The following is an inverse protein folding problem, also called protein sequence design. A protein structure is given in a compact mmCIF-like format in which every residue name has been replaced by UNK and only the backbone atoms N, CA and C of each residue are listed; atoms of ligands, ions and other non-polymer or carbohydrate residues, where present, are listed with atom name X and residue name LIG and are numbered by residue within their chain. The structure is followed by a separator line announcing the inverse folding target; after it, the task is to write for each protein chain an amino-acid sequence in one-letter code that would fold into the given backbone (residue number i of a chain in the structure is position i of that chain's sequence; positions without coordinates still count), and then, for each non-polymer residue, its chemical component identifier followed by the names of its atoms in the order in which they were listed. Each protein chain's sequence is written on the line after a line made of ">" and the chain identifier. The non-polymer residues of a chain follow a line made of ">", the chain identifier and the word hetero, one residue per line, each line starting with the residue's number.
data_IF_756360712967
#
_entry.id   IF_756360712967
#
_cell.length_a   1.000
_cell.length_b   1.000
_cell.length_c   1.000
_cell.angle_alpha   90.00
_cell.angle_beta   90.00
_cell.angle_gamma   90.00
#
_symmetry.space_group_name_H-M   'P 1'
#
loop_
_entity.id
_entity.type
_entity.pdbx_description
1 polymer ?
#
# COMPACT_ATOMS: atom_id res chain seq x y z
N UNK A 1 23.12 2.20 -20.82
CA UNK A 1 21.76 2.15 -21.50
C UNK A 1 20.79 3.49 -20.59
N UNK A 2 20.04 3.23 -21.81
CA UNK A 2 18.89 4.21 -21.79
C UNK A 2 17.72 3.65 -20.83
N UNK A 3 17.76 3.91 -19.92
CA UNK A 3 16.46 3.01 -18.94
C UNK A 3 15.44 3.70 -19.21
N UNK A 4 14.76 4.63 -20.20
CA UNK A 4 13.67 5.56 -20.22
C UNK A 4 13.39 4.84 -20.89
N UNK A 5 13.70 3.85 -22.19
CA UNK A 5 13.65 2.65 -23.08
C UNK A 5 12.69 1.61 -22.61
N UNK A 6 13.07 1.23 -21.59
CA UNK A 6 11.73 0.39 -20.63
C UNK A 6 10.76 0.93 -20.08
N UNK A 7 10.25 1.76 -20.24
CA UNK A 7 9.06 2.74 -19.88
C UNK A 7 8.36 2.60 -21.16
N UNK A 8 8.51 2.30 -22.20
CA UNK A 8 7.61 2.13 -23.46
C UNK A 8 7.35 0.33 -23.62
N UNK A 9 7.70 -0.35 -22.97
CA UNK A 9 6.78 -1.71 -22.64
C UNK A 9 5.43 -1.48 -22.04
N UNK A 10 4.50 -2.22 -22.26
CA UNK A 10 3.68 -2.32 -21.98
C UNK A 10 3.17 -3.19 -20.75
N UNK A 11 2.72 -2.42 -19.92
CA UNK A 11 2.32 -3.10 -18.83
C UNK A 11 0.85 -2.74 -18.14
N UNK A 12 0.09 -3.59 -17.74
CA UNK A 12 -0.91 -3.15 -16.41
C UNK A 12 -0.64 -2.59 -15.12
N UNK A 13 -1.46 -2.91 -14.54
CA UNK A 13 -0.85 -2.19 -13.01
C UNK A 13 -2.27 -3.42 -12.05
N UNK A 14 -1.66 -4.30 -11.18
CA UNK A 14 -2.38 -5.42 -10.49
C UNK A 14 -2.07 -5.06 -8.85
N UNK A 15 -3.31 -5.58 -8.15
CA UNK A 15 -2.69 -6.28 -6.64
C UNK A 15 -2.93 -7.39 -6.62
N UNK A 16 -1.95 -8.11 -6.34
CA UNK A 16 -1.88 -9.32 -5.43
C UNK A 16 -2.31 -9.34 -4.09
N UNK A 17 -3.32 -10.27 -3.74
CA UNK A 17 -3.32 -10.89 -2.42
C UNK A 17 -2.80 -12.45 -1.65
N UNK A 18 -2.65 -12.21 -1.39
CA UNK A 18 -1.89 -13.35 -0.71
C UNK A 18 -1.67 -14.00 1.32
N UNK A 19 -2.37 -14.84 1.04
CA UNK A 19 -1.91 -15.64 2.68
C UNK A 19 -1.15 -14.92 3.30
N UNK A 20 -0.78 -14.56 4.28
CA UNK A 20 0.43 -13.85 5.37
C UNK A 20 0.34 -14.47 6.47
N UNK A 21 0.67 -16.07 7.16
CA UNK A 21 0.58 -16.42 8.51
C UNK A 21 -0.96 -16.45 8.58
N UNK A 22 -1.52 -15.74 9.62
CA UNK A 22 -3.34 -15.40 10.18
C UNK A 22 -3.72 -14.56 9.43
N UNK A 23 -3.18 -13.45 8.95
CA UNK A 23 -3.83 -12.17 8.04
C UNK A 23 -3.55 -12.20 6.99
N UNK A 24 -3.39 -11.47 5.71
CA UNK A 24 -3.29 -11.38 4.56
C UNK A 24 -2.39 -10.04 4.31
N UNK A 25 -1.60 -10.82 3.34
CA UNK A 25 -0.79 -9.63 2.56
C UNK A 25 -1.13 -9.40 1.57
N UNK A 26 0.34 -8.56 0.15
CA UNK A 26 -0.30 -8.05 -0.99
C UNK A 26 0.71 -7.11 -1.45
N UNK A 27 0.77 -6.64 -2.61
CA UNK A 27 1.54 -5.79 -2.81
C UNK A 27 1.32 -5.23 -4.23
N UNK A 28 1.03 -4.16 -5.02
CA UNK A 28 1.31 -3.80 -6.54
C UNK A 28 2.25 -4.61 -7.42
N UNK A 29 1.94 -5.19 -8.75
CA UNK A 29 2.47 -5.63 -9.52
C UNK A 29 2.45 -5.17 -10.84
N UNK A 30 3.41 -4.83 -11.85
CA UNK A 30 3.02 -4.78 -12.90
C UNK A 30 3.50 -5.70 -13.87
N UNK A 31 4.30 -6.43 -14.08
CA UNK A 31 4.66 -7.28 -15.24
C UNK A 31 4.03 -9.08 -14.68
N UNK A 32 2.61 -8.81 -15.08
CA UNK A 32 1.85 -10.00 -15.46
C UNK A 32 1.65 -10.22 -16.99
N UNK A 33 1.82 -11.68 -17.16
CA UNK A 33 1.67 -11.90 -18.91
C UNK A 33 1.17 -13.45 -18.71
N UNK A 34 -0.13 -13.55 -19.90
CA UNK A 34 -0.82 -14.38 -19.68
C UNK A 34 0.45 -15.57 -20.68
N UNK A 35 0.55 -16.46 -20.60
CA UNK A 35 1.12 -17.61 -21.37
C UNK A 35 0.61 -18.44 -22.59
N UNK A 36 -0.48 -18.64 -22.19
CA UNK A 36 -1.67 -20.06 -22.76
C UNK A 36 -2.77 -19.36 -22.34
N UNK A 37 -3.75 -20.05 -23.37
CA UNK A 37 -4.96 -19.94 -23.63
C UNK A 37 -6.17 -21.01 -23.03
N UNK A 38 -5.28 -22.36 -23.61
CA UNK A 38 -5.80 -23.27 -23.57
C UNK A 38 -4.47 -24.82 -22.78
N UNK A 39 -4.43 -25.12 -21.18
CA UNK A 39 -5.37 -24.53 -20.04
C UNK A 39 -4.24 -23.10 -19.84
N UNK A 40 -5.53 -22.12 -19.32
CA UNK A 40 -5.37 -20.55 -18.96
C UNK A 40 -3.95 -20.73 -18.30
N UNK A 41 -2.92 -19.78 -18.52
CA UNK A 41 -1.75 -20.07 -17.80
C UNK A 41 -1.11 -18.67 -17.84
N UNK A 42 -0.84 -17.77 -16.65
CA UNK A 42 0.04 -16.64 -16.74
C UNK A 42 1.47 -16.79 -16.12
N UNK A 43 2.51 -15.86 -16.07
CA UNK A 43 3.71 -15.69 -15.17
C UNK A 43 3.63 -14.33 -14.52
N UNK A 44 4.05 -14.11 -13.31
CA UNK A 44 3.84 -13.17 -12.84
C UNK A 44 5.61 -12.96 -12.16
N UNK A 45 6.15 -11.60 -12.56
CA UNK A 45 7.53 -10.94 -11.95
C UNK A 45 7.25 -10.47 -10.90
N UNK A 46 7.77 -11.39 -9.52
CA UNK A 46 7.41 -10.19 -7.98
C UNK A 46 9.01 -9.91 -7.84
N UNK A 47 9.48 -9.05 -7.25
CA UNK A 47 10.07 -8.49 -6.84
C UNK A 47 10.42 -9.45 -5.09
N UNK A 48 11.82 -9.85 -5.04
CA UNK A 48 12.66 -10.69 -4.62
C UNK A 48 12.30 -10.25 -2.49
N UNK A 49 12.32 -8.50 -2.61
CA UNK A 49 12.52 -8.01 -1.27
C UNK A 49 11.32 -7.81 -0.62
N UNK A 50 10.47 -8.21 -1.60
CA UNK A 50 8.86 -8.24 -0.97
C UNK A 50 8.15 -9.29 -0.07
N UNK A 51 7.51 -9.24 1.19
CA UNK A 51 7.17 -9.81 1.84
C UNK A 51 5.97 -11.05 1.11
N UNK A 52 5.16 -10.22 0.42
CA UNK A 52 4.73 -11.07 -0.98
C UNK A 52 4.54 -11.98 -1.82
N UNK A 53 6.15 -11.78 -1.98
CA UNK A 53 7.00 -12.25 -2.94
C UNK A 53 7.38 -14.32 -2.00
N UNK A 54 8.13 -14.03 -0.77
CA UNK A 54 7.94 -14.72 0.00
C UNK A 54 6.23 -15.59 0.03
N UNK A 55 5.43 -14.97 0.25
CA UNK A 55 4.05 -15.39 0.89
C UNK A 55 3.71 -16.06 0.04
N UNK A 56 3.82 -15.86 -2.05
CA UNK A 56 3.53 -16.75 -2.59
C UNK A 56 4.16 -17.85 -2.84
N UNK A 57 5.84 -17.72 -2.74
CA UNK A 57 6.55 -18.96 -2.97
C UNK A 57 6.58 -19.96 -1.42
N UNK A 58 5.53 -19.52 -0.54
CA UNK A 58 5.10 -20.50 0.48
C UNK A 58 3.87 -21.32 0.46
N UNK A 59 2.92 -20.49 0.13
CA UNK A 59 1.76 -20.53 -0.14
C UNK A 59 1.36 -21.39 -1.51
N UNK A 60 2.36 -20.72 -2.66
CA UNK A 60 1.84 -21.44 -3.69
C UNK A 60 0.22 -20.85 -4.51
N UNK A 61 -0.54 -20.21 -3.72
CA UNK A 61 -1.65 -19.77 -4.14
C UNK A 61 -1.83 -17.99 -3.99
N UNK A 62 -2.20 -17.23 -4.63
CA UNK A 62 -2.52 -15.77 -4.45
C UNK A 62 -3.52 -15.54 -5.96
N UNK A 63 -3.73 -14.09 -5.26
CA UNK A 63 -5.50 -13.50 -6.41
C UNK A 63 -4.02 -12.33 -7.24
N UNK A 64 -4.86 -11.97 -8.27
CA UNK A 64 -4.63 -10.76 -8.99
C UNK A 64 -5.61 -10.11 -9.12
N UNK A 65 -5.77 -8.44 -8.34
CA UNK A 65 -6.93 -7.71 -9.16
C UNK A 65 -6.61 -6.87 -9.72
N UNK A 66 -7.12 -7.12 -11.00
CA UNK A 66 -6.66 -5.95 -12.14
C UNK A 66 -7.19 -4.74 -12.10
N UNK A 67 -6.15 -3.50 -11.97
CA UNK A 67 -6.83 -2.17 -11.47
C UNK A 67 -7.30 -1.18 -12.60
N UNK A 68 -8.25 -0.98 -11.95
CA UNK A 68 -9.10 -0.37 -13.42
C UNK A 68 -8.92 1.53 -13.22
N UNK A 69 -9.02 2.18 -14.21
CA UNK A 69 -8.93 3.70 -14.44
C UNK A 69 -9.41 4.32 -13.25
N UNK A 70 -10.80 3.74 -12.55
CA UNK A 70 -11.23 4.16 -11.50
C UNK A 70 -11.31 3.94 -9.97
N UNK A 71 -9.93 3.00 -9.92
CA UNK A 71 -8.91 2.64 -8.47
C UNK A 71 -8.64 3.93 -8.21
N UNK A 72 -9.12 4.13 -6.90
CA UNK A 72 -8.41 5.07 -5.45
C UNK A 72 -7.20 4.83 -5.57
N UNK A 73 -6.25 5.82 -6.29
CA UNK A 73 -4.64 6.28 -5.91
C UNK A 73 -4.37 5.57 -4.56
N UNK A 74 -5.04 6.10 -3.68
CA UNK A 74 -4.49 5.52 -2.27
C UNK A 74 -4.16 4.16 -2.20
N UNK A 75 -5.02 3.12 -3.36
CA UNK A 75 -5.23 1.95 -3.02
C UNK A 75 -3.69 1.17 -3.72
N UNK A 76 -3.32 1.75 -4.68
CA UNK A 76 -1.98 2.08 -5.50
C UNK A 76 -0.87 2.52 -4.31
N UNK A 77 -1.05 3.21 -3.73
CA UNK A 77 -0.08 3.97 -2.39
C UNK A 77 -0.03 2.95 -1.39
N UNK A 78 -0.60 2.39 -0.87
CA UNK A 78 -1.01 1.63 0.30
C UNK A 78 -0.37 -0.27 -0.02
N UNK A 79 -0.40 -0.59 -1.49
CA UNK A 79 0.32 -1.95 -1.82
C UNK A 79 1.44 -1.58 -1.86
N UNK A 80 1.56 -0.94 -2.66
CA UNK A 80 2.66 -0.09 -3.93
C UNK A 80 3.86 0.25 -2.75
N UNK A 81 3.80 1.02 -1.71
CA UNK A 81 4.66 2.20 -1.37
C UNK A 81 5.04 1.41 0.77
N UNK A 82 4.05 0.55 0.82
CA UNK A 82 4.46 0.33 2.35
C UNK A 82 4.75 -1.42 1.86
N UNK A 83 5.47 -2.36 2.94
CA UNK A 83 5.83 -3.56 3.31
C UNK A 83 4.32 -3.93 3.80
N UNK A 84 3.66 -5.05 3.35
CA UNK A 84 3.17 -6.01 4.52
C UNK A 84 3.48 -6.91 6.03
N UNK A 85 4.78 -6.56 5.70
CA UNK A 85 4.96 -6.75 7.37
C UNK A 85 5.24 -5.78 8.27
N UNK A 86 4.96 -4.23 7.98
CA UNK A 86 4.45 -3.42 8.63
C UNK A 86 3.20 -2.82 8.73
N UNK A 87 1.94 -3.00 8.24
CA UNK A 87 0.57 -2.83 7.68
C UNK A 87 0.27 -3.83 7.35
N UNK A 88 -0.88 -3.82 7.83
CA UNK A 88 -2.60 -4.73 7.44
C UNK A 88 -3.36 -3.78 6.32
N UNK A 89 -2.48 -4.25 5.01
CA UNK A 89 -3.07 -3.35 3.68
C UNK A 89 -4.22 -3.13 3.77
N UNK A 90 -4.75 -4.28 3.68
CA UNK A 90 -6.19 -5.32 3.32
C UNK A 90 -7.13 -4.43 4.08
N UNK A 91 -7.16 -4.23 5.61
CA UNK A 91 -8.06 -3.58 6.60
C UNK A 91 -8.37 -1.88 5.98
N UNK A 92 -7.59 -1.36 5.05
CA UNK A 92 -7.63 -0.09 4.71
C UNK A 92 -8.39 0.32 3.34
N UNK A 93 -8.80 -1.04 2.70
CA UNK A 93 -9.65 -1.04 1.50
C UNK A 93 -10.73 -1.86 1.21
N UNK A 94 -11.69 -1.28 0.69
CA UNK A 94 -12.66 -2.21 0.01
C UNK A 94 -12.64 -3.64 -0.19
N UNK A 95 -12.70 -4.68 -0.10
CA UNK A 95 -12.66 -5.47 -0.44
C UNK A 95 -12.88 -7.11 -0.06
N UNK A 96 -13.22 -7.91 -0.86
CA UNK A 96 -13.72 -9.40 -0.82
C UNK A 96 -12.93 -10.42 -0.65
N UNK A 97 -13.88 -11.69 -0.57
CA UNK A 97 -12.79 -12.81 -0.83
C UNK A 97 -13.18 -14.09 -2.20
N UNK A 98 -11.88 -14.08 -2.85
CA UNK A 98 -12.29 -15.15 -4.24
C UNK A 98 -11.09 -16.46 -3.57
N UNK A 99 -12.06 -17.42 -3.36
CA UNK A 99 -11.33 -18.62 -2.70
C UNK A 99 -10.82 -18.41 -1.51
N UNK A 100 -11.29 -17.82 -0.83
CA UNK A 100 -10.57 -17.22 0.37
C UNK A 100 -9.07 -16.77 0.29
N UNK A 101 -8.84 -16.13 -0.42
CA UNK A 101 -7.84 -14.90 -0.70
C UNK A 101 -8.93 -13.55 -1.10
N UNK A 102 -8.10 -12.19 -0.61
CA UNK A 102 -8.27 -11.52 -0.40
C UNK A 102 -8.19 -10.48 -1.89
N UNK A 103 -9.47 -9.62 -2.75
CA UNK A 103 -9.16 -9.35 -4.22
C UNK A 103 -9.91 -7.32 -3.83
N UNK A 104 -9.50 -7.46 -4.29
CA UNK A 104 -10.07 -5.47 -4.25
C UNK A 104 -10.97 -5.31 -4.92
N UNK A 105 -12.26 -4.47 -4.02
CA UNK A 105 -14.14 -4.28 -4.53
C UNK A 105 -13.43 -3.29 -5.89
N UNK A 106 -14.01 -3.33 -6.53
CA UNK A 106 -13.67 -2.26 -8.00
C UNK A 106 -13.22 -2.40 -9.15
N UNK A 107 -12.30 -3.48 -8.91
CA UNK A 107 -10.99 -3.73 -10.07
C UNK A 107 -12.01 -4.49 -11.59
N UNK A 108 -11.49 -4.10 -12.10
CA UNK A 108 -11.65 -4.77 -13.64
C UNK A 108 -11.41 -6.04 -13.99
N UNK A 109 -10.57 -7.16 -13.21
CA UNK A 109 -10.88 -8.49 -13.08
C UNK A 109 -10.65 -9.05 -11.82
N UNK A 110 -10.49 -9.92 -11.84
CA UNK A 110 -10.09 -11.23 -10.73
C UNK A 110 -9.27 -11.92 -11.10
N UNK A 111 -8.36 -12.82 -10.71
CA UNK A 111 -7.58 -13.89 -10.91
C UNK A 111 -7.91 -14.60 -9.70
N UNK A 112 -7.73 -15.70 -9.89
CA UNK A 112 -7.08 -16.97 -8.74
C UNK A 112 -6.24 -17.58 -9.35
N UNK A 113 -4.65 -17.52 -9.05
CA UNK A 113 -3.68 -18.38 -9.41
C UNK A 113 -2.76 -19.37 -8.34
N UNK A 114 -2.77 -20.33 -9.39
CA UNK A 114 -2.44 -21.73 -8.45
C UNK A 114 -0.58 -21.54 -8.75
N UNK A 115 0.52 -21.54 -8.30
CA UNK A 115 1.97 -21.71 -8.75
C UNK A 115 2.10 -22.92 -9.11
N UNK A 116 2.93 -22.93 -10.71
CA UNK A 116 3.02 -24.62 -11.06
C UNK A 116 4.71 -24.57 -11.27
N UNK A 117 5.45 -23.60 -11.24
CA UNK A 117 6.84 -23.53 -11.55
C UNK A 117 7.37 -21.91 -11.29
N UNK A 118 8.04 -21.97 -11.02
CA UNK A 118 9.63 -20.58 -10.39
C UNK A 118 10.65 -20.71 -10.87
N UNK A 119 11.12 -19.30 -11.53
CA UNK A 119 12.59 -19.01 -11.64
C UNK A 119 12.79 -18.04 -10.82
N UNK A 120 14.08 -18.28 -10.81
CA UNK A 120 14.91 -17.01 -9.72
C UNK A 120 15.69 -16.62 -10.72
N UNK A 121 15.44 -14.99 -10.74
CA UNK A 121 16.33 -13.82 -11.27
C UNK A 121 17.26 -13.25 -10.48
N UNK A 122 18.23 -12.62 -10.62
CA UNK A 122 18.89 -11.51 -9.74
C UNK A 122 17.96 -10.91 -8.88
N UNK A 123 16.91 -9.95 -9.13
CA UNK A 123 16.27 -9.15 -8.35
C UNK A 123 14.56 -9.83 -8.28
N UNK A 124 14.35 -10.16 -9.22
CA UNK A 124 12.68 -10.67 -9.05
C UNK A 124 12.95 -12.76 -9.37
N UNK A 125 11.65 -13.17 -8.85
CA UNK A 125 10.77 -14.26 -9.01
C UNK A 125 9.78 -14.47 -10.06
N UNK A 126 10.09 -15.49 -11.34
CA UNK A 126 8.83 -15.40 -12.44
C UNK A 126 8.23 -16.40 -11.29
N UNK A 127 7.11 -16.19 -10.71
CA UNK A 127 5.88 -17.16 -10.55
C UNK A 127 5.22 -17.78 -12.23
N UNK A 128 4.86 -18.77 -12.03
CA UNK A 128 4.19 -19.48 -13.74
C UNK A 128 3.61 -20.09 -13.09
N UNK A 129 1.80 -19.99 -13.55
CA UNK A 129 0.62 -20.34 -12.84
C UNK A 129 -0.15 -20.53 -13.58
N UNK A 130 -1.03 -21.46 -13.33
CA UNK A 130 -2.48 -21.71 -13.71
C UNK A 130 -3.58 -21.09 -12.97
N UNK A 131 -4.26 -20.45 -14.41
CA UNK A 131 -5.01 -19.59 -13.41
C UNK A 131 -6.68 -20.46 -13.09
N UNK A 132 -6.95 -20.44 -12.05
CA UNK A 132 -7.91 -21.76 -11.04
C UNK A 132 -9.34 -21.11 -11.85
N UNK A 133 -9.07 -19.42 -11.83
CA UNK A 133 -10.59 -18.55 -11.86
C UNK A 133 -10.24 -17.39 -12.02
N UNK A 134 -11.07 -16.68 -13.01
CA UNK A 134 -11.09 -15.31 -13.53
C UNK A 134 -12.39 -15.10 -13.46
N UNK A 135 -12.48 -13.96 -12.71
CA UNK A 135 -13.91 -13.28 -12.94
C UNK A 135 -13.71 -12.13 -13.81
N UNK A 136 -14.74 -11.29 -14.61
CA UNK A 136 -14.76 -10.12 -15.16
C UNK A 136 -15.18 -9.26 -14.06
N UNK A 137 -14.70 -8.04 -13.83
CA UNK A 137 -15.08 -6.76 -13.30
C UNK A 137 -15.72 -5.86 -14.38
N UNK A 138 -15.67 -5.00 -13.48
CA UNK A 138 -16.03 -3.05 -13.86
C UNK A 138 -14.58 -1.97 -14.33
N UNK A 139 -14.96 -1.47 -15.95
CA UNK A 139 -14.79 -0.25 -15.98
C UNK A 139 -13.25 -1.24 -16.69
N UNK A 140 -12.58 0.08 -16.99
CA UNK A 140 -11.51 -0.34 -18.47
C UNK A 140 -9.79 -0.50 -17.33
N UNK A 141 -9.18 -1.03 -17.62
CA UNK A 141 -7.86 -1.63 -16.96
C UNK A 141 -7.10 -0.32 -17.26
N UNK A 142 -6.23 -0.22 -15.76
CA UNK A 142 -5.18 0.89 -16.10
C UNK A 142 -3.94 0.47 -16.35
N UNK A 143 -3.15 0.71 -17.72
CA UNK A 143 -1.86 0.77 -17.66
C UNK A 143 -0.71 1.35 -17.17
N UNK A 144 0.46 0.49 -17.09
CA UNK A 144 1.63 1.12 -16.40
C UNK A 144 2.12 2.61 -17.05
N UNK A 145 2.03 2.57 -18.43
CA UNK A 145 1.94 3.95 -18.80
C UNK A 145 0.87 5.02 -18.60
N UNK A 146 -0.35 5.12 -18.72
CA UNK A 146 -1.14 6.08 -17.93
C UNK A 146 -0.64 5.80 -16.80
N UNK A 147 -0.18 5.00 -15.61
CA UNK A 147 0.10 5.32 -14.39
C UNK A 147 0.85 6.63 -14.41
N UNK A 148 1.93 6.17 -15.06
CA UNK A 148 3.62 6.88 -14.96
C UNK A 148 3.01 8.59 -15.30
N UNK A 149 2.30 8.71 -16.55
CA UNK A 149 1.73 10.00 -17.22
C UNK A 149 1.26 10.68 -16.29
N UNK A 150 -0.30 10.17 -15.59
CA UNK A 150 -1.22 10.57 -15.00
C UNK A 150 -1.49 10.44 -13.60
N UNK A 151 -1.15 9.49 -13.12
CA UNK A 151 -1.36 9.16 -11.48
C UNK A 151 -0.49 9.02 -10.62
N UNK A 152 0.93 9.11 -11.23
CA UNK A 152 2.05 8.89 -9.61
C UNK A 152 1.48 10.12 -9.01
N UNK A 153 1.56 11.22 -9.65
CA UNK A 153 1.49 12.24 -8.49
C UNK A 153 0.65 12.35 -7.22
N UNK A 154 -0.71 11.81 -8.26
CA UNK A 154 -2.32 11.47 -7.27
C UNK A 154 -1.80 10.20 -6.30
N UNK A 155 -1.28 9.32 -6.68
CA UNK A 155 -1.14 8.30 -5.61
C UNK A 155 0.18 8.89 -4.47
N UNK A 156 1.13 9.95 -4.89
CA UNK A 156 1.91 10.20 -4.31
C UNK A 156 1.49 11.18 -2.89
N UNK A 157 0.46 12.03 -3.61
CA UNK A 157 -0.26 12.51 -2.64
C UNK A 157 -1.33 11.98 -1.75
N UNK A 158 -1.90 11.18 -2.24
CA UNK A 158 -2.84 10.22 -1.68
C UNK A 158 -1.89 9.08 -0.09
N UNK A 159 -0.46 8.62 -0.67
CA UNK A 159 -0.15 8.08 0.37
C UNK A 159 0.94 9.29 1.47
N UNK A 160 1.12 10.74 1.03
CA UNK A 160 1.35 11.74 2.04
C UNK A 160 0.08 12.14 2.55
N UNK A 161 -1.03 12.08 1.91
CA UNK A 161 -1.79 12.40 3.15
C UNK A 161 -2.27 11.50 4.19
N UNK A 162 -2.57 10.28 4.13
CA UNK A 162 -3.37 9.29 3.96
C UNK A 162 -4.37 8.75 4.26
N UNK A 163 -4.87 9.64 3.18
CA UNK A 163 -6.68 9.68 3.25
C UNK A 163 -7.06 8.75 2.40
N UNK A 164 -8.00 7.95 2.63
CA UNK A 164 -8.58 7.33 1.25
C UNK A 164 -9.79 7.64 1.15
N UNK A 165 -10.32 7.92 -0.50
CA UNK A 165 -11.46 8.15 -1.21
C UNK A 165 -12.91 7.25 -0.31
N UNK A 166 -12.56 5.97 0.18
CA UNK A 166 -13.43 5.13 0.59
C UNK A 166 -14.09 5.46 2.02
N UNK A 167 -13.11 6.22 2.71
CA UNK A 167 -14.03 6.10 4.43
C UNK A 167 -15.05 6.80 4.15
N UNK A 168 -16.22 5.94 4.23
CA UNK A 168 -17.67 6.13 4.48
C UNK A 168 -17.92 7.55 4.48
N UNK A 169 -18.71 8.00 3.65
CA UNK A 169 -19.89 9.25 4.03
C UNK A 169 -20.66 9.14 4.63
N UNK A 170 -20.74 8.19 5.79
CA UNK A 170 -21.56 7.87 7.09
C UNK A 170 -21.01 8.03 8.29
N UNK A 171 -20.33 8.67 8.81
CA UNK A 171 -20.18 9.49 10.14
C UNK A 171 -18.60 8.72 10.64
N UNK A 172 -17.48 9.45 9.87
CA UNK A 172 -16.82 9.95 10.58
C UNK A 172 -16.44 10.95 11.56
N UNK A 173 -17.32 10.80 13.03
CA UNK A 173 -17.38 11.70 13.85
C UNK A 173 -15.69 12.00 14.14
N UNK A 174 -15.41 12.94 14.17
CA UNK A 174 -13.90 13.60 14.47
C UNK A 174 -13.69 13.48 16.07
N UNK A 175 -13.11 12.25 16.41
CA UNK A 175 -12.88 11.60 17.77
C UNK A 175 -11.80 12.65 18.23
N UNK A 176 -12.17 13.36 19.49
CA UNK A 176 -11.75 14.28 19.80
C UNK A 176 -10.97 13.47 21.11
N UNK A 177 -9.72 13.89 21.25
CA UNK A 177 -8.80 13.03 22.80
C UNK A 177 -9.32 14.25 23.44
N UNK A 178 -9.76 13.81 24.95
CA UNK A 178 -9.78 14.78 26.18
C UNK A 178 -8.67 14.15 27.17
N UNK A 179 -7.86 14.44 27.94
CA UNK A 179 -6.89 14.46 28.96
C UNK A 179 -7.10 14.89 30.06
N UNK A 180 -7.34 13.74 31.01
CA UNK A 180 -7.28 14.35 32.77
C UNK A 180 -6.23 15.00 33.26
N UNK A 181 -5.79 16.38 33.36
CA UNK A 181 -4.92 16.66 34.19
C UNK A 181 -4.56 16.58 35.34
N UNK A 182 -5.46 15.52 36.18
CA UNK A 182 -5.26 15.10 37.43
C UNK A 182 -4.55 13.84 37.12
N UNK A 183 -5.33 13.22 37.00
CA UNK A 183 -4.21 11.41 36.28
C UNK A 183 -3.95 10.91 35.25
N UNK A 184 -3.99 11.88 34.14
CA UNK A 184 -3.61 11.43 32.34
C UNK A 184 -5.30 10.49 31.96
N UNK A 185 -6.17 9.64 32.36
CA UNK A 185 -6.36 9.34 32.02
C UNK A 185 -7.36 10.00 30.71
N UNK A 186 -7.52 9.05 29.51
CA UNK A 186 -8.04 9.66 28.20
C UNK A 186 -9.13 9.45 28.39
N UNK A 187 -9.89 10.33 27.58
CA UNK A 187 -11.14 10.20 26.72
C UNK A 187 -11.57 10.05 25.24
N UNK A 188 -11.97 9.45 24.73
CA UNK A 188 -12.19 9.78 22.83
C UNK A 188 -13.82 9.80 23.06
N UNK A 189 -13.88 10.92 22.24
CA UNK A 189 -15.81 11.49 21.95
C UNK A 189 -15.50 12.58 21.60
N UNK A 190 -16.68 12.66 20.86
CA UNK A 190 -16.94 13.94 19.86
C UNK A 190 -16.82 15.47 21.03
N UNK A 191 -17.35 15.37 21.53
CA UNK A 191 -17.29 16.70 23.18
C UNK A 191 -17.50 15.41 24.72
N UNK A 192 -16.73 16.37 25.21
CA UNK A 192 -16.69 15.74 26.53
C UNK A 192 -18.30 16.26 27.55
N UNK A 193 -18.90 15.08 27.78
CA UNK A 193 -20.66 15.28 28.42
C UNK A 193 -20.34 16.41 29.67
N UNK A 194 -20.94 17.14 30.02
CA UNK A 194 -20.76 18.03 30.65
C UNK A 194 -21.08 17.84 32.21
N UNK A 195 -21.70 16.13 32.77
CA UNK A 195 -21.44 15.71 33.65
C UNK A 195 -20.85 14.71 33.48
N UNK A 196 -19.62 14.80 32.93
CA UNK A 196 -19.00 13.60 32.86
C UNK A 196 -17.83 13.63 34.03
N UNK A 197 -17.57 12.37 34.62
CA UNK A 197 -16.90 12.24 35.88
C UNK A 197 -15.31 11.54 35.59
N UNK A 198 -14.45 11.71 35.77
CA UNK A 198 -13.20 10.76 35.64
C UNK A 198 -12.95 10.00 36.61
N UNK A 199 -13.14 8.49 35.72
CA UNK A 199 -13.43 7.21 36.23
C UNK A 199 -12.42 6.70 37.28
N UNK A 200 -11.34 7.38 36.86
CA UNK A 200 -9.63 6.99 37.60
C UNK A 200 -10.28 7.70 39.14
N UNK A 201 -9.82 9.51 38.60
CA UNK A 201 -9.75 10.30 39.90
C UNK A 201 -11.07 10.91 40.30
N UNK A 202 -12.28 10.89 39.57
CA UNK A 202 -13.21 11.11 40.32
C UNK A 202 -13.62 13.18 40.10
N UNK A 203 -12.63 13.32 39.54
CA UNK A 203 -12.50 15.07 38.48
C UNK A 203 -13.60 15.25 38.19
N UNK A 204 -14.22 16.08 37.59
CA UNK A 204 -15.50 16.83 36.73
C UNK A 204 -14.60 17.25 35.60
N UNK A 205 -15.59 17.81 34.43
CA UNK A 205 -14.91 18.24 32.95
C UNK A 205 -13.93 19.41 33.28
N UNK A 206 -14.08 19.71 34.28
CA UNK A 206 -13.35 21.08 33.88
C UNK A 206 -11.88 20.65 34.35
N UNK A 207 -11.33 19.60 34.95
CA UNK A 207 -10.03 19.11 35.02
C UNK A 207 -9.50 18.16 33.84
N UNK A 208 -10.51 18.53 32.70
CA UNK A 208 -9.93 17.51 31.22
C UNK A 208 -9.34 19.09 30.34
N UNK A 209 -8.39 18.84 29.56
CA UNK A 209 -8.30 19.18 28.29
C UNK A 209 -8.29 18.45 27.13
N UNK A 210 -8.83 19.72 26.00
CA UNK A 210 -8.79 18.96 24.51
C UNK A 210 -7.43 19.11 24.23
N UNK A 211 -7.04 17.45 24.00
CA UNK A 211 -5.93 17.24 22.69
C UNK A 211 -5.93 17.67 21.74
N UNK A 212 -5.76 18.67 20.82
CA UNK A 212 -5.70 18.66 19.20
C UNK A 212 -4.62 18.01 19.28
N UNK A 213 -4.46 16.71 18.13
CA UNK A 213 -3.50 16.02 17.72
C UNK A 213 -2.47 16.96 16.69
N UNK A 214 -2.04 17.78 17.24
CA UNK A 214 -0.10 18.45 16.96
C UNK A 214 -0.04 17.03 16.88
N UNK A 215 0.08 16.18 15.81
CA UNK A 215 1.05 16.14 14.62
C UNK A 215 1.98 16.92 14.23
N UNK A 216 2.54 17.60 14.89
CA UNK A 216 3.97 18.73 14.40
C UNK A 216 4.29 17.98 12.91
N UNK A 217 4.05 18.86 12.33
CA UNK A 217 4.43 19.00 10.79
C UNK A 217 5.60 19.36 11.27
N UNK A 218 6.56 18.60 10.77
CA UNK A 218 7.86 19.19 10.51
C UNK A 218 8.18 19.72 9.71
N UNK A 219 9.14 20.69 10.08
CA UNK A 219 9.17 21.88 9.41
C UNK A 219 9.64 21.47 7.54
N UNK A 220 8.78 22.24 6.84
CA UNK A 220 9.19 22.21 5.10
C UNK A 220 10.02 22.04 5.06
N UNK A 221 11.39 20.80 5.19
CA UNK A 221 12.41 20.69 5.17
C UNK A 221 12.75 19.71 3.69
N UNK A 222 13.61 20.05 2.92
CA UNK A 222 13.99 19.55 1.63
C UNK A 222 14.01 18.09 1.62
N UNK A 223 13.06 17.68 0.31
CA UNK A 223 12.77 16.14 0.68
C UNK A 223 13.81 15.53 -0.41
N UNK A 224 14.40 14.20 0.18
CA UNK A 224 14.96 13.41 -0.77
C UNK A 224 14.10 12.21 -1.53
N UNK A 225 13.53 12.30 -2.98
CA UNK A 225 13.10 11.52 -3.51
C UNK A 225 13.91 10.50 -4.07
N UNK A 226 13.54 9.35 -4.75
CA UNK A 226 13.68 8.10 -5.25
C UNK A 226 13.39 8.48 -6.58
N UNK A 227 14.29 8.89 -7.37
CA UNK A 227 13.88 8.81 -8.74
C UNK A 227 12.78 7.65 -9.65
N UNK A 228 13.70 6.48 -9.14
CA UNK A 228 13.31 5.12 -9.62
C UNK A 228 11.72 4.92 -9.66
N UNK A 229 11.21 5.04 -8.20
CA UNK A 229 10.42 4.33 -7.43
C UNK A 229 9.29 5.78 -6.67
N UNK A 230 9.80 6.55 -6.72
CA UNK A 230 9.34 7.73 -5.62
C UNK A 230 9.28 7.42 -4.27
N UNK A 231 10.05 7.20 -4.03
CA UNK A 231 9.85 6.57 -2.11
C UNK A 231 10.22 8.19 -1.71
N UNK A 232 9.96 8.79 -0.70
CA UNK A 232 10.59 9.56 -0.02
C UNK A 232 11.31 9.58 0.66
N UNK A 233 12.70 9.36 1.34
CA UNK A 233 13.13 9.51 2.30
C UNK A 233 12.56 10.39 3.73
N UNK A 234 11.90 9.25 4.98
CA UNK A 234 11.54 10.19 5.64
C UNK A 234 12.21 9.59 7.14
N UNK A 235 13.69 9.58 7.19
CA UNK A 235 14.52 8.90 8.01
C UNK A 235 14.66 10.02 9.34
N UNK A 236 15.08 9.54 10.62
CA UNK A 236 15.18 10.75 11.38
C UNK A 236 16.62 11.25 11.27
N UNK A 237 17.86 10.64 10.66
CA UNK A 237 18.92 10.97 10.24
C UNK A 237 19.12 11.87 8.72
N UNK A 238 19.40 13.08 8.81
CA UNK A 238 19.69 14.08 7.69
C UNK A 238 20.11 12.74 6.03
N UNK A 239 19.47 13.13 4.89
CA UNK A 239 19.93 12.13 4.09
C UNK A 239 21.35 11.87 3.42
N UNK A 240 21.96 13.32 3.72
CA UNK A 240 23.37 13.53 3.47
C UNK A 240 24.45 12.48 4.26
N UNK A 241 24.34 12.54 5.37
CA UNK A 241 24.73 12.17 6.05
C UNK A 241 24.88 10.59 6.31
N UNK A 242 23.73 9.74 5.54
CA UNK A 242 23.40 8.19 5.26
C UNK A 242 24.74 7.84 4.56
N UNK A 243 24.57 6.78 5.11
CA UNK A 243 26.35 5.62 4.47
C UNK A 243 26.06 5.63 2.85
N UNK A 244 27.26 5.96 2.46
CA UNK A 244 26.89 5.47 0.50
C UNK A 244 26.45 4.36 0.20
N UNK A 245 26.66 3.84 0.93
CA UNK A 245 26.06 1.76 0.56
C UNK A 245 24.55 1.90 0.84
N UNK A 246 24.02 2.92 1.39
CA UNK A 246 22.46 2.98 1.45
C UNK A 246 21.65 2.96 0.25
N UNK A 247 20.47 2.14 0.12
CA UNK A 247 19.38 1.84 -0.76
C UNK A 247 18.15 1.96 -0.74
N UNK A 248 17.82 2.52 -1.27
CA UNK A 248 16.13 2.67 -1.38
C UNK A 248 15.31 1.28 -0.88
N UNK A 249 14.84 1.45 0.12
CA UNK A 249 13.90 0.36 1.01
C UNK A 249 12.69 -0.39 0.14
N UNK A 250 12.44 0.26 -1.10
CA UNK A 250 11.95 0.16 -1.71
C UNK A 250 12.01 -1.05 -2.81
N UNK A 251 13.07 -0.19 -3.36
CA UNK A 251 12.99 -0.30 -4.95
C UNK A 251 15.16 -0.82 -5.38
N UNK A 252 15.63 -0.88 -3.85
CA UNK A 252 16.64 -1.22 -3.51
C UNK A 252 18.01 -0.33 -4.71
N UNK A 253 17.60 0.78 -5.07
CA UNK A 253 18.63 1.32 -5.91
C UNK A 253 19.29 1.99 -4.68
N UNK A 254 20.50 2.65 -5.36
CA UNK A 254 22.09 3.17 -4.52
C UNK A 254 21.56 4.87 -4.53
N UNK A 255 21.76 4.84 -2.91
CA UNK A 255 21.60 6.72 -2.83
C UNK A 255 21.68 7.49 -3.83
N UNK A 256 22.51 7.35 -4.78
CA UNK A 256 22.86 8.01 -5.96
C UNK A 256 21.51 8.46 -7.47
N UNK A 257 20.52 7.64 -6.49
CA UNK A 257 19.25 8.06 -7.32
C UNK A 257 17.98 8.67 -6.73
N UNK A 258 18.70 9.32 -5.58
CA UNK A 258 17.65 10.30 -4.79
C UNK A 258 17.99 11.52 -5.41
N UNK A 259 17.03 12.02 -5.30
CA UNK A 259 16.95 13.85 -6.13
C UNK A 259 16.15 14.63 -4.78
N UNK A 260 16.99 15.63 -4.49
CA UNK A 260 16.12 16.65 -3.04
C UNK A 260 15.40 17.70 -3.66
N UNK A 261 13.93 17.67 -3.79
CA UNK A 261 12.74 18.28 -4.20
C UNK A 261 12.73 19.25 -2.99
#
# INVERSE_FOLDING_TARGET
>A
MDSKAFFKLTYGLYVVGVKNGDSFGGCVVDAVMQTTVDPPTLVVSSNKCTRTNECIAETKEFTLSVLSEQTDPFIIANFGFQSCRAAEKWEKVPHHFLNGLPVLNGAAAYLHCRVTGVKELSTHTLFFCDVVEAVDGEGRALSYTTYQECWKPKVMEAFQSGKCSFTNKEGEKKMTKWVCKVCGYEYEGEELPEDYVCPVCGVGVEEFEKVEDKTAAKPAGEKWVCTICGYVYDGDTPFEELPEDYVCPICQQPKSVFEKQ
#
